data_IF_688766704303
#
_entry.id   IF_688766704303
#
_cell.length_a   1.000
_cell.length_b   1.000
_cell.length_c   1.000
_cell.angle_alpha   90.00
_cell.angle_beta   90.00
_cell.angle_gamma   90.00
#
_symmetry.space_group_name_H-M   'P 1'
#
loop_
_entity.id
_entity.type
_entity.pdbx_description
1 polymer ?
#
# COMPACT_ATOMS: atom_id res chain seq x y z
N UNK A 1 22.71 -32.80 11.08
CA UNK A 1 21.66 -32.85 10.37
C UNK A 1 22.48 -31.37 9.90
N UNK A 2 22.72 -31.47 8.24
CA UNK A 2 23.37 -30.36 7.69
C UNK A 2 22.48 -29.50 7.30
N UNK A 3 22.44 -28.51 7.30
CA UNK A 3 21.50 -27.53 7.22
C UNK A 3 21.65 -27.38 5.44
N UNK A 4 20.66 -27.49 4.76
CA UNK A 4 21.27 -27.07 3.04
C UNK A 4 21.90 -25.27 3.20
N UNK A 5 22.80 -25.57 2.18
CA UNK A 5 23.65 -24.21 2.39
C UNK A 5 22.60 -23.53 1.38
N UNK A 6 23.05 -22.11 1.57
CA UNK A 6 21.70 -21.31 0.77
C UNK A 6 22.45 -21.15 -0.89
N UNK A 7 21.12 -21.89 -1.72
CA UNK A 7 21.68 -21.52 -3.03
C UNK A 7 21.89 -20.45 -3.73
N UNK A 8 22.92 -19.87 -4.67
CA UNK A 8 23.67 -19.08 -4.98
C UNK A 8 22.36 -17.84 -5.58
N UNK A 9 20.99 -18.12 -5.73
CA UNK A 9 20.13 -17.22 -6.02
C UNK A 9 19.29 -16.44 -4.64
N UNK A 10 19.42 -17.15 -3.36
CA UNK A 10 19.14 -16.60 -2.42
C UNK A 10 19.82 -15.39 -2.07
N UNK A 11 21.14 -15.05 -2.70
CA UNK A 11 21.81 -13.76 -2.16
C UNK A 11 21.77 -12.63 -3.51
N UNK A 12 20.63 -12.74 -4.35
CA UNK A 12 20.64 -11.61 -5.35
C UNK A 12 19.47 -10.89 -4.88
N UNK A 13 19.97 -9.46 -4.75
CA UNK A 13 19.20 -8.91 -4.94
C UNK A 13 17.51 -8.81 -5.71
N UNK A 14 16.15 -8.33 -4.85
CA UNK A 14 15.02 -9.09 -5.25
C UNK A 14 14.52 -8.04 -6.54
N UNK A 15 15.68 -6.89 -7.06
CA UNK A 15 15.39 -6.29 -8.19
C UNK A 15 15.85 -7.16 -9.56
N UNK A 16 17.31 -7.97 -9.04
CA UNK A 16 17.65 -8.35 -10.00
C UNK A 16 17.23 -9.94 -10.55
N UNK A 17 16.55 -10.77 -9.28
CA UNK A 17 15.73 -11.27 -9.05
C UNK A 17 14.38 -11.34 -10.27
N UNK A 18 13.82 -10.49 -10.27
CA UNK A 18 12.90 -9.87 -10.83
C UNK A 18 13.23 -9.62 -12.41
N UNK A 19 14.35 -8.74 -12.72
CA UNK A 19 15.00 -8.95 -14.29
C UNK A 19 15.14 -10.30 -14.24
N UNK A 20 15.32 -11.34 -13.98
CA UNK A 20 15.91 -12.45 -14.25
C UNK A 20 14.38 -13.46 -14.49
N UNK A 21 13.70 -12.68 -14.10
CA UNK A 21 12.23 -13.84 -13.58
C UNK A 21 12.27 -15.10 -12.68
N UNK A 22 12.81 -14.71 -11.98
CA UNK A 22 13.27 -15.57 -10.91
C UNK A 22 12.72 -15.51 -9.57
N UNK A 23 11.37 -14.39 -9.45
CA UNK A 23 10.80 -13.88 -8.27
C UNK A 23 10.39 -15.12 -7.41
N UNK A 24 10.92 -15.10 -6.11
CA UNK A 24 10.25 -16.14 -4.89
C UNK A 24 8.75 -15.80 -4.72
N UNK A 25 7.86 -16.62 -3.84
CA UNK A 25 6.55 -16.39 -3.87
C UNK A 25 6.27 -15.41 -2.75
N UNK A 26 7.36 -15.53 -1.84
CA UNK A 26 7.52 -14.65 -0.87
C UNK A 26 8.63 -13.48 -0.97
N UNK A 27 8.46 -11.77 -1.12
CA UNK A 27 9.31 -11.24 -1.42
C UNK A 27 9.39 -9.92 -0.58
N UNK A 28 10.90 -10.41 0.02
CA UNK A 28 11.50 -9.43 1.32
C UNK A 28 12.13 -8.26 0.67
N UNK A 29 11.32 -7.23 0.69
CA UNK A 29 12.17 -6.35 0.48
C UNK A 29 13.94 -5.73 1.23
N UNK A 30 14.97 -5.62 0.28
CA UNK A 30 16.37 -5.90 0.80
C UNK A 30 16.84 -4.23 0.77
N UNK A 31 18.21 -4.10 1.35
CA UNK A 31 18.85 -2.90 0.76
C UNK A 31 19.19 -2.57 -0.44
N UNK A 32 19.86 -3.62 -0.89
CA UNK A 32 20.71 -3.55 -2.50
C UNK A 32 19.08 -3.09 -3.69
N UNK A 33 17.98 -3.31 -3.33
CA UNK A 33 16.92 -3.35 -4.21
C UNK A 33 16.23 -2.03 -3.51
N UNK A 34 16.27 -1.41 -2.43
CA UNK A 34 15.80 -0.16 -2.01
C UNK A 34 16.21 1.17 -2.15
N UNK A 35 17.62 0.41 -2.63
CA UNK A 35 19.02 1.68 -3.12
C UNK A 35 18.48 1.81 -4.74
N UNK A 36 18.32 0.71 -5.31
CA UNK A 36 17.84 0.59 -6.53
C UNK A 36 16.48 1.43 -6.61
N UNK A 37 15.54 1.56 -5.74
CA UNK A 37 14.17 2.09 -5.99
C UNK A 37 14.57 3.36 -5.60
N UNK A 38 15.36 3.45 -4.94
CA UNK A 38 15.61 5.25 -3.68
C UNK A 38 16.29 5.79 -5.53
N UNK A 39 17.06 5.29 -6.11
CA UNK A 39 17.76 5.91 -7.16
C UNK A 39 16.66 6.24 -8.38
N UNK A 40 15.67 5.87 -8.45
CA UNK A 40 14.89 6.15 -9.84
C UNK A 40 13.73 6.87 -8.82
N UNK A 41 13.55 8.09 -7.91
CA UNK A 41 12.82 8.77 -7.89
C UNK A 41 12.04 9.52 -8.97
N UNK A 42 10.48 9.71 -8.86
CA UNK A 42 9.80 10.41 -10.18
C UNK A 42 9.76 11.84 -10.44
N UNK A 43 9.97 12.31 -11.43
CA UNK A 43 10.17 13.59 -11.48
C UNK A 43 8.84 13.96 -10.57
N UNK A 44 8.87 15.66 -10.33
CA UNK A 44 7.30 15.87 -10.12
C UNK A 44 7.64 17.67 -9.16
N UNK A 45 6.31 18.11 -9.25
CA UNK A 45 6.13 19.47 -8.95
C UNK A 45 7.09 19.51 -7.66
N UNK A 46 7.73 20.49 -6.91
CA UNK A 46 8.46 20.68 -5.31
C UNK A 46 7.90 21.08 -4.61
N UNK A 47 6.50 21.84 -5.11
CA UNK A 47 5.74 21.80 -4.07
C UNK A 47 4.62 20.99 -3.63
N UNK A 48 5.13 20.87 -2.33
CA UNK A 48 4.10 19.60 -1.67
C UNK A 48 2.61 20.62 -1.26
N UNK A 49 1.67 19.57 -1.58
CA UNK A 49 0.39 19.96 -0.19
C UNK A 49 1.51 19.75 1.53
N UNK A 50 0.83 20.52 2.42
CA UNK A 50 0.83 20.80 3.42
C UNK A 50 -0.14 19.44 3.77
N UNK A 51 0.90 18.15 4.24
CA UNK A 51 0.47 17.12 4.73
C UNK A 51 -0.75 17.50 5.41
N UNK A 52 -2.18 17.04 5.46
CA UNK A 52 -2.79 16.96 6.56
C UNK A 52 -2.22 16.12 7.87
N UNK A 53 -2.22 16.63 8.97
CA UNK A 53 -1.78 15.57 10.22
C UNK A 53 -2.55 14.37 9.68
N UNK A 54 -1.81 12.82 9.29
CA UNK A 54 -2.53 12.10 9.48
C UNK A 54 -3.11 11.42 10.61
N UNK A 55 -4.59 11.60 10.50
CA UNK A 55 -4.99 11.59 11.63
C UNK A 55 -4.80 10.10 12.43
N UNK A 56 -4.75 9.05 11.91
CA UNK A 56 -4.14 8.13 12.27
C UNK A 56 -3.18 7.30 11.67
N UNK A 57 -2.47 6.78 12.35
CA UNK A 57 -1.56 5.65 11.55
C UNK A 57 -2.31 4.77 11.49
N UNK A 58 -2.54 3.62 10.51
CA UNK A 58 -3.02 2.94 10.64
C UNK A 58 -2.01 1.25 9.74
N UNK A 59 -2.00 0.25 11.36
CA UNK A 59 -1.10 -0.40 10.89
C UNK A 59 -1.51 -1.87 10.91
N UNK A 60 -2.06 -2.86 10.14
CA UNK A 60 -2.66 -3.93 10.33
C UNK A 60 -1.79 -4.55 11.48
N UNK A 61 -2.54 -5.62 12.50
CA UNK A 61 -2.22 -6.96 12.73
C UNK A 61 -1.52 -8.03 11.85
N UNK A 62 0.09 -8.71 12.28
CA UNK A 62 0.30 -9.24 11.54
C UNK A 62 -0.54 -10.49 11.20
N UNK A 63 -0.86 -10.84 13.02
CA UNK A 63 -1.92 -12.01 12.76
C UNK A 63 -3.29 -12.55 12.19
N UNK A 64 -3.77 -10.87 10.94
CA UNK A 64 -4.81 -11.04 10.35
C UNK A 64 -4.28 -11.60 8.86
N UNK A 65 -3.02 -11.60 8.82
CA UNK A 65 -2.35 -11.77 6.91
C UNK A 65 -2.88 -13.35 6.99
N UNK A 66 -3.26 -14.27 6.23
CA UNK A 66 -3.13 -15.63 5.56
C UNK A 66 -2.02 -15.98 6.06
N UNK A 67 -1.21 -15.53 5.50
CA UNK A 67 0.22 -16.55 5.55
C UNK A 67 1.40 -15.53 6.27
N UNK A 68 2.30 -16.12 7.20
CA UNK A 68 2.75 -15.55 8.20
C UNK A 68 4.40 -14.82 7.45
N UNK A 69 4.33 -15.26 6.17
CA UNK A 69 5.63 -14.70 5.61
C UNK A 69 5.17 -13.47 4.55
N UNK A 70 4.05 -13.45 3.90
CA UNK A 70 3.19 -12.43 3.51
C UNK A 70 2.92 -11.40 4.16
N UNK A 71 2.62 -11.14 5.74
CA UNK A 71 2.72 -10.30 6.74
C UNK A 71 4.10 -9.34 6.40
N UNK A 72 4.93 -9.63 6.39
CA UNK A 72 6.40 -9.17 6.23
C UNK A 72 7.29 -8.82 4.82
N UNK A 73 6.17 -9.22 3.81
CA UNK A 73 7.03 -9.16 2.09
C UNK A 73 6.08 -7.83 2.28
N UNK A 74 6.76 -7.40 0.68
CA UNK A 74 6.40 -6.34 0.14
C UNK A 74 4.28 -5.72 -0.16
N UNK A 75 4.25 -7.23 -0.28
CA UNK A 75 2.34 -6.99 0.28
C UNK A 75 2.22 -6.98 1.54
N UNK A 76 2.97 -6.53 2.06
CA UNK A 76 2.48 -6.77 3.78
C UNK A 76 2.15 -5.57 4.70
N UNK A 77 2.53 -5.72 6.01
CA UNK A 77 1.84 -4.91 6.64
C UNK A 77 2.32 -3.20 6.84
N UNK A 78 3.41 -3.21 6.05
CA UNK A 78 4.24 -1.68 6.03
C UNK A 78 3.20 -1.20 4.49
N UNK A 79 2.41 -1.87 3.30
CA UNK A 79 2.12 -1.64 2.08
C UNK A 79 0.45 -1.29 2.61
N UNK A 80 0.00 -1.99 3.55
CA UNK A 80 -1.36 -1.68 3.84
C UNK A 80 -1.37 -0.39 4.38
N UNK A 81 -0.24 0.02 5.52
CA UNK A 81 -0.03 1.04 5.97
C UNK A 81 -0.09 2.08 5.14
N UNK A 82 1.15 2.13 4.14
CA UNK A 82 0.89 2.98 3.41
C UNK A 82 -0.04 4.08 2.58
N UNK A 83 -0.90 2.55 2.10
CA UNK A 83 -2.15 2.46 1.34
C UNK A 83 -3.48 3.34 1.92
N UNK A 84 -3.69 2.93 3.66
CA UNK A 84 -4.33 3.46 4.39
C UNK A 84 -3.72 5.14 4.26
N UNK A 85 -2.22 5.74 4.45
CA UNK A 85 -1.86 6.90 4.80
C UNK A 85 -2.32 7.29 3.14
N UNK A 86 -2.08 6.61 1.92
CA UNK A 86 -2.15 7.77 0.91
C UNK A 86 -3.73 7.71 0.16
N UNK A 87 -4.78 7.01 0.95
CA UNK A 87 -6.58 6.60 0.90
C UNK A 87 -6.64 7.82 1.58
N UNK A 88 -6.35 8.62 3.14
CA UNK A 88 -6.52 9.68 3.50
C UNK A 88 -6.44 10.78 3.07
N UNK A 89 -4.77 10.82 2.28
CA UNK A 89 -4.44 12.14 1.91
C UNK A 89 -5.32 12.37 0.62
N UNK A 90 -5.47 11.56 -0.56
CA UNK A 90 -6.41 11.56 -1.80
C UNK A 90 -7.73 11.60 -1.29
N UNK A 91 -8.43 11.09 -0.41
CA UNK A 91 -9.47 11.66 -0.05
C UNK A 91 -9.88 12.92 0.58
N UNK A 92 -9.07 13.89 0.79
CA UNK A 92 -9.18 15.07 1.27
C UNK A 92 -9.58 15.73 -0.06
N UNK A 93 -8.45 15.64 -1.28
CA UNK A 93 -8.65 16.24 -2.37
C UNK A 93 -9.92 15.98 -3.32
N UNK A 94 -10.49 14.60 -2.64
CA UNK A 94 -11.50 14.73 -3.18
C UNK A 94 -13.02 15.07 -2.19
N UNK A 95 -12.51 15.81 -0.77
CA UNK A 95 -13.34 16.36 0.19
C UNK A 95 -14.82 14.96 0.17
N UNK A 96 -14.14 13.87 0.87
CA UNK A 96 -14.56 12.80 1.77
C UNK A 96 -14.76 13.26 2.73
N UNK A 97 -15.99 12.75 3.78
CA UNK A 97 -15.89 13.47 5.38
C UNK A 97 -14.82 12.89 5.90
N UNK A 98 -14.56 12.98 6.50
CA UNK A 98 -13.20 12.48 7.36
C UNK A 98 -13.58 11.29 8.13
N UNK A 99 -14.79 10.64 8.23
CA UNK A 99 -15.41 9.78 9.35
C UNK A 99 -15.20 8.54 7.99
N UNK A 100 -15.46 9.04 6.98
CA UNK A 100 -16.02 8.01 6.00
C UNK A 100 -14.69 7.81 5.02
N UNK A 101 -13.77 8.61 5.00
CA UNK A 101 -11.82 8.39 4.52
C UNK A 101 -11.69 7.45 5.62
N UNK A 102 -11.30 7.92 7.32
CA UNK A 102 -11.08 6.89 8.02
C UNK A 102 -11.38 5.17 8.40
N UNK A 103 -13.11 5.57 7.80
CA UNK A 103 -13.57 4.00 7.52
C UNK A 103 -12.90 2.93 6.57
N UNK A 104 -12.57 4.14 5.51
CA UNK A 104 -11.84 3.36 4.25
C UNK A 104 -10.53 3.06 4.43
N UNK A 105 -9.75 4.04 4.85
CA UNK A 105 -8.75 3.89 5.09
C UNK A 105 -8.31 2.61 6.20
N UNK A 106 -9.01 2.55 6.82
CA UNK A 106 -8.99 1.45 8.29
C UNK A 106 -8.95 0.05 7.30
N UNK A 107 -10.30 -0.08 6.17
CA UNK A 107 -10.03 -1.33 5.27
C UNK A 107 -8.77 -1.32 4.47
N UNK A 108 -8.62 -0.16 3.63
CA UNK A 108 -7.21 -0.19 2.85
C UNK A 108 -6.16 -0.83 3.54
N UNK A 109 -6.02 -0.32 5.02
CA UNK A 109 -4.79 -1.06 5.45
C UNK A 109 -4.63 -2.97 6.03
N UNK A 110 -6.04 -3.47 5.42
CA UNK A 110 -6.32 -4.55 5.46
C UNK A 110 -6.49 -5.08 3.99
N UNK A 111 -6.53 -4.69 3.39
CA UNK A 111 -7.01 -4.83 1.84
C UNK A 111 -6.10 -6.14 1.24
N UNK A 112 -4.85 -6.44 1.48
CA UNK A 112 -4.33 -7.20 1.12
C UNK A 112 -3.95 -8.60 2.14
N UNK A 113 -4.41 -8.38 2.82
CA UNK A 113 -3.97 -9.19 4.33
C UNK A 113 -4.67 -10.77 4.11
N UNK A 114 -5.35 -11.24 3.39
CA UNK A 114 -5.78 -12.40 3.01
C UNK A 114 -5.29 -12.67 1.71
N UNK A 115 -3.65 -12.38 1.32
CA UNK A 115 -3.46 -12.93 -0.15
C UNK A 115 -2.24 -14.20 0.39
N UNK A 116 -1.96 -15.23 -0.29
CA UNK A 116 -1.79 -16.62 -0.34
C UNK A 116 -0.42 -16.12 -0.82
N UNK A 117 0.37 -15.58 -1.38
CA UNK A 117 1.61 -14.83 -1.98
C UNK A 117 1.72 -13.52 -2.51
N UNK A 118 3.15 -13.57 -3.01
CA UNK A 118 3.52 -12.19 -3.84
C UNK A 118 3.65 -12.10 -5.16
N UNK A 119 3.38 -13.47 -6.12
CA UNK A 119 2.82 -13.28 -7.50
C UNK A 119 1.38 -12.99 -7.53
N UNK A 120 0.92 -13.33 -9.14
CA UNK A 120 -0.83 -13.50 -8.95
C UNK A 120 -1.35 -14.54 -7.98
N UNK A 121 -2.00 -13.47 -7.37
CA UNK A 121 -3.34 -13.74 -6.82
C UNK A 121 -4.82 -13.19 -6.57
N UNK A 122 -5.21 -13.60 -7.88
CA UNK A 122 -6.47 -13.31 -7.91
C UNK A 122 -7.40 -14.13 -7.46
N UNK A 123 -8.69 -12.88 -6.92
CA UNK A 123 -9.84 -12.63 -5.86
C UNK A 123 -9.03 -12.84 -4.19
N UNK A 124 -7.86 -11.84 -3.87
CA UNK A 124 -7.37 -11.90 -2.53
C UNK A 124 -8.29 -11.11 -1.53
N UNK A 125 -8.64 -9.62 -2.75
CA UNK A 125 -8.97 -8.36 -2.42
C UNK A 125 -10.83 -9.33 -1.68
N UNK A 126 -11.27 -9.99 -2.86
CA UNK A 126 -12.78 -10.33 -1.98
C UNK A 126 -12.58 -11.16 -0.61
N UNK A 127 -11.56 -12.21 -0.50
CA UNK A 127 -11.21 -13.01 0.20
C UNK A 127 -10.92 -11.85 1.43
N UNK A 128 -9.69 -11.01 1.40
CA UNK A 128 -10.08 -10.02 2.50
C UNK A 128 -11.55 -8.96 2.79
N UNK A 129 -12.42 -8.84 1.93
CA UNK A 129 -13.42 -8.15 2.45
C UNK A 129 -14.46 -9.52 3.30
N UNK A 130 -14.42 -10.73 2.79
CA UNK A 130 -15.20 -11.67 3.28
C UNK A 130 -14.41 -11.89 5.05
N UNK A 131 -12.74 -11.85 5.13
CA UNK A 131 -12.63 -12.26 6.62
C UNK A 131 -12.87 -10.91 7.43
N UNK A 132 -12.72 -9.68 6.71
CA UNK A 132 -12.93 -8.13 7.50
C UNK A 132 -14.67 -8.12 7.62
N UNK A 133 -15.85 -8.66 6.99
CA UNK A 133 -16.74 -8.41 7.45
C UNK A 133 -17.42 -10.11 8.57
N UNK A 134 -16.29 -11.07 8.59
CA UNK A 134 -16.07 -11.63 9.57
C UNK A 134 -15.72 -11.63 10.95
N UNK A 135 -14.69 -10.45 10.58
CA UNK A 135 -14.16 -10.18 12.04
C UNK A 135 -14.44 -8.04 12.10
N UNK A 136 -15.81 -7.88 12.24
CA UNK A 136 -15.21 -6.88 13.10
C UNK A 136 -15.10 -5.89 14.04
N UNK A 137 -15.12 -7.40 15.12
CA UNK A 137 -14.12 -6.60 16.32
C UNK A 137 -12.97 -6.50 16.07
N UNK A 138 -12.14 -7.31 15.89
CA UNK A 138 -10.47 -6.66 15.07
C UNK A 138 -10.41 -5.68 14.78
N UNK A 139 -10.99 -5.26 13.74
CA UNK A 139 -10.67 -3.74 13.96
C UNK A 139 -11.03 -2.61 14.63
N UNK A 140 -12.71 -2.96 15.24
CA UNK A 140 -12.98 -1.75 16.01
C UNK A 140 -11.77 -1.63 17.34
N UNK A 141 -11.57 -2.84 17.80
CA UNK A 141 -10.56 -3.16 18.85
C UNK A 141 -9.12 -2.60 18.39
N UNK A 142 -8.40 -2.17 16.75
CA UNK A 142 -7.26 -2.28 16.45
C UNK A 142 -7.54 -0.71 16.45
N UNK A 143 -8.67 -0.10 15.54
CA UNK A 143 -8.50 1.17 15.02
C UNK A 143 -10.05 1.95 15.21
N UNK A 144 -10.77 1.10 16.46
CA UNK A 144 -12.01 2.10 16.53
C UNK A 144 -13.09 2.17 15.67
N UNK A 145 -12.52 1.89 15.13
CA UNK A 145 -14.04 1.47 13.83
C UNK A 145 -13.84 0.20 13.41
N UNK A 146 -15.33 -0.02 12.63
CA UNK A 146 -16.08 -1.18 12.05
C UNK A 146 -15.45 -0.44 10.74
N UNK A 147 -16.17 -1.44 9.14
CA UNK A 147 -15.23 -1.40 8.05
C UNK A 147 -16.91 -0.92 7.47
N UNK A 148 -17.39 0.17 6.73
CA UNK A 148 -18.68 0.18 6.15
C UNK A 148 -19.19 -1.13 4.81
N UNK A 149 -19.69 -0.60 4.29
CA UNK A 149 -20.23 -1.27 3.37
C UNK A 149 -19.71 -1.13 2.55
N UNK A 150 -19.64 0.30 1.86
CA UNK A 150 -18.68 1.01 1.24
C UNK A 150 -17.25 0.62 0.92
N UNK A 151 -16.76 0.62 2.02
CA UNK A 151 -15.68 0.14 2.13
C UNK A 151 -14.87 -1.23 2.17
N UNK A 152 -15.88 -2.56 2.51
CA UNK A 152 -15.36 -3.55 2.07
C UNK A 152 -16.42 -3.86 0.68
N UNK A 153 -16.92 -3.00 0.17
CA UNK A 153 -17.48 -3.10 -1.54
C UNK A 153 -15.52 -2.61 -2.06
N UNK A 154 -14.82 -1.70 -1.52
CA UNK A 154 -13.44 -1.08 -2.16
C UNK A 154 -12.60 -2.24 -2.10
N UNK A 155 -12.54 -2.97 -1.16
CA UNK A 155 -11.68 -4.06 -1.14
C UNK A 155 -12.12 -5.08 -1.86
N UNK A 156 -13.31 -5.26 -1.99
CA UNK A 156 -13.74 -6.54 -3.05
C UNK A 156 -13.49 -6.46 -4.48
N UNK A 157 -13.48 -5.55 -4.70
CA UNK A 157 -13.21 -4.76 -6.25
C UNK A 157 -11.62 -4.46 -6.50
N UNK A 158 -10.57 -4.11 -5.30
CA UNK A 158 -9.51 -3.19 -5.80
C UNK A 158 -8.45 -4.32 -6.54
N UNK A 159 -8.46 -5.82 -6.66
CA UNK A 159 -7.81 -6.40 -7.39
C UNK A 159 -8.16 -6.90 -9.33
N UNK A 160 -9.57 -6.24 -9.02
CA UNK A 160 -10.18 -6.87 -10.12
C UNK A 160 -10.19 -5.54 -11.16
N UNK A 161 -9.57 -5.45 -12.54
CA UNK A 161 -9.68 -4.77 -13.57
C UNK A 161 -10.92 -4.39 -14.22
N UNK A 162 -11.22 -3.30 -14.13
CA UNK A 162 -12.58 -2.12 -14.48
C UNK A 162 -13.43 -3.36 -15.44
N UNK A 163 -12.45 -3.47 -16.63
CA UNK A 163 -13.39 -3.98 -17.79
C UNK A 163 -13.72 -5.27 -17.71
N UNK A 164 -13.00 -6.02 -16.48
CA UNK A 164 -13.67 -7.73 -16.13
C UNK A 164 -14.76 -7.68 -14.86
N UNK A 165 -15.10 -6.71 -14.27
CA UNK A 165 -16.74 -6.20 -13.79
C UNK A 165 -17.38 -7.38 -14.25
N UNK A 166 -18.15 -8.43 -13.25
CA UNK A 166 -19.40 -8.70 -13.66
C UNK A 166 -20.55 -7.55 -13.82
N UNK A 167 -21.67 -8.18 -14.10
CA UNK A 167 -23.09 -7.19 -14.13
C UNK A 167 -22.96 -6.92 -12.17
N UNK A 168 -22.86 -7.77 -11.32
CA UNK A 168 -23.33 -7.24 -10.02
C UNK A 168 -22.09 -6.51 -9.42
N UNK A 169 -20.85 -6.67 -9.92
CA UNK A 169 -19.54 -5.77 -9.39
C UNK A 169 -19.96 -4.75 -9.81
N UNK A 170 -20.30 -4.50 -11.31
CA UNK A 170 -20.45 -3.34 -11.91
C UNK A 170 -22.19 -2.52 -11.10
N UNK A 171 -22.87 -3.21 -10.73
CA UNK A 171 -23.58 -2.52 -9.92
C UNK A 171 -23.09 -2.09 -8.22
N UNK A 172 -22.62 -2.34 -7.90
CA UNK A 172 -21.49 -2.05 -6.87
C UNK A 172 -20.75 -0.92 -6.70
N UNK A 173 -19.89 -0.99 -7.90
CA UNK A 173 -19.29 -0.20 -8.34
C UNK A 173 -19.81 1.15 -8.56
N UNK A 174 -21.03 0.96 -9.18
CA UNK A 174 -21.27 2.26 -9.45
C UNK A 174 -21.96 3.01 -8.55
N UNK A 175 -22.67 2.36 -7.25
CA UNK A 175 -23.15 2.69 -5.88
C UNK A 175 -21.69 3.29 -5.15
N UNK A 176 -20.49 2.28 -4.95
CA UNK A 176 -19.69 3.31 -4.20
C UNK A 176 -17.96 3.64 -4.71
N UNK A 177 -18.35 4.50 -5.71
CA UNK A 177 -17.77 4.64 -6.91
C UNK A 177 -16.35 5.52 -7.00
N UNK A 178 -16.29 6.49 -5.99
CA UNK A 178 -15.56 6.89 -5.30
C UNK A 178 -14.52 6.16 -4.06
N UNK A 179 -14.94 5.56 -3.66
CA UNK A 179 -14.09 4.55 -2.18
C UNK A 179 -13.38 3.56 -3.35
N UNK A 180 -13.81 2.81 -4.59
CA UNK A 180 -13.41 1.88 -5.05
C UNK A 180 -12.15 2.38 -6.15
N UNK A 181 -12.30 3.61 -6.29
CA UNK A 181 -11.56 4.42 -7.17
C UNK A 181 -10.23 4.71 -6.20
N UNK A 182 -10.46 5.41 -5.25
CA UNK A 182 -9.74 6.03 -3.97
C UNK A 182 -8.93 4.66 -3.72
N UNK A 183 -9.47 3.75 -3.10
CA UNK A 183 -8.40 3.17 -2.96
C UNK A 183 -7.30 1.73 -4.40
N UNK A 184 -8.14 1.75 -5.27
CA UNK A 184 -7.16 1.61 -6.70
C UNK A 184 -5.86 2.38 -6.49
N UNK A 185 -6.91 3.55 -6.63
CA UNK A 185 -5.29 4.80 -7.00
C UNK A 185 -4.97 4.61 -5.59
N UNK A 186 -4.45 4.75 -4.44
CA UNK A 186 -3.64 4.89 -3.22
C UNK A 186 -2.94 3.37 -3.55
N UNK A 187 -3.50 1.79 -4.02
CA UNK A 187 -2.30 0.88 -3.99
C UNK A 187 -1.69 1.16 -4.91
N UNK A 188 -2.56 1.38 -6.26
CA UNK A 188 -1.50 2.05 -7.33
C UNK A 188 -0.43 2.56 -7.50
N UNK A 189 -0.61 3.86 -6.54
CA UNK A 189 0.65 5.00 -5.94
C UNK A 189 1.50 3.73 -4.84
N UNK A 190 1.14 3.03 -4.12
CA UNK A 190 2.40 1.90 -3.53
C UNK A 190 3.23 1.39 -4.17
N UNK A 191 2.65 1.31 -5.35
CA UNK A 191 3.39 0.24 -6.57
C UNK A 191 5.29 0.38 -6.87
N UNK A 192 5.24 1.49 -6.15
CA UNK A 192 6.86 1.90 -6.27
C UNK A 192 7.80 1.33 -5.38
N UNK A 193 6.85 -0.04 -4.17
CA UNK A 193 7.79 -0.73 -3.43
C UNK A 193 8.15 -2.14 -4.81
N UNK A 194 7.55 -2.12 -5.61
CA UNK A 194 7.95 -3.53 -6.94
C UNK A 194 9.19 -3.16 -7.10
N UNK A 195 9.41 -4.35 -7.25
CA UNK A 195 11.12 -4.24 -7.95
C UNK A 195 11.74 -4.22 -9.48
N UNK A 196 10.43 -3.88 -10.22
CA UNK A 196 10.85 -3.76 -11.61
C UNK A 196 9.92 -2.27 -11.97
N UNK A 197 10.51 -1.75 -12.65
CA UNK A 197 9.90 -0.24 -12.85
C UNK A 197 8.54 -0.48 -13.67
N UNK A 198 8.66 -1.46 -14.69
CA UNK A 198 7.19 -1.59 -15.92
C UNK A 198 6.27 -2.42 -14.87
N UNK A 199 6.08 -2.19 -13.22
CA UNK A 199 5.09 -2.69 -12.83
C UNK A 199 4.84 -1.24 -11.94
N UNK A 200 5.50 -0.17 -11.73
CA UNK A 200 5.52 0.85 -11.30
C UNK A 200 3.74 1.68 -11.46
N UNK A 201 3.35 2.36 -10.97
CA UNK A 201 2.14 2.90 -10.81
C UNK A 201 1.79 3.55 -13.03
N UNK A 202 0.92 3.02 -13.18
CA UNK A 202 0.37 3.51 -14.63
C UNK A 202 -0.82 4.27 -13.91
N UNK A 203 -0.68 5.66 -14.13
CA UNK A 203 -1.53 6.43 -13.58
C UNK A 203 -2.31 6.67 -14.74
N UNK A 204 -2.62 6.30 -15.85
CA UNK A 204 -3.09 6.52 -16.74
C UNK A 204 -4.34 5.66 -16.92
N UNK A 205 -4.17 4.70 -15.87
CA UNK A 205 -5.37 3.31 -15.93
C UNK A 205 -6.24 3.46 -14.62
N UNK A 206 -5.84 4.86 -13.91
CA UNK A 206 -6.32 5.51 -12.63
C UNK A 206 -7.36 6.28 -13.00
N UNK A 207 -8.98 5.41 -12.74
CA UNK A 207 -10.10 6.51 -12.49
C UNK A 207 -10.13 7.70 -12.17
N UNK A 208 -9.43 7.76 -10.89
CA UNK A 208 -9.20 9.13 -9.96
C UNK A 208 -8.73 10.10 -10.80
N UNK A 209 -8.76 11.52 -10.35
CA UNK A 209 -7.70 12.32 -10.44
C UNK A 209 -6.34 12.57 -9.26
N UNK A 210 -5.39 12.07 -9.70
CA UNK A 210 -4.35 11.76 -8.79
C UNK A 210 -3.79 13.14 -8.97
N UNK A 211 -3.35 13.73 -7.94
CA UNK A 211 -2.43 14.92 -7.49
C UNK A 211 -1.12 14.81 -7.98
N UNK A 212 -0.81 15.85 -8.64
CA UNK A 212 0.73 15.90 -8.88
C UNK A 212 1.69 15.81 -8.46
N UNK A 213 2.01 15.64 -7.04
CA UNK A 213 2.34 15.35 -5.96
C UNK A 213 2.74 14.27 -5.49
N UNK A 214 1.48 13.35 -5.45
CA UNK A 214 0.84 12.05 -5.10
C UNK A 214 2.51 11.02 -5.57
N UNK A 215 2.73 11.00 -6.72
CA UNK A 215 3.64 9.32 -7.64
C UNK A 215 4.90 9.99 -6.62
N UNK A 216 5.31 11.32 -6.30
CA UNK A 216 6.44 11.92 -5.72
C UNK A 216 6.77 11.40 -4.16
N UNK A 217 5.60 11.47 -3.28
CA UNK A 217 4.96 11.71 -1.81
C UNK A 217 5.31 10.01 -1.53
N UNK A 218 4.40 8.94 -2.85
CA UNK A 218 3.89 7.85 -2.30
C UNK A 218 5.78 7.14 -2.58
N UNK A 219 6.15 7.68 -3.31
CA UNK A 219 7.89 6.94 -3.55
C UNK A 219 9.12 7.01 -2.70
N UNK A 220 8.23 8.09 -1.77
CA UNK A 220 9.44 8.88 -0.53
C UNK A 220 8.88 7.74 0.37
N UNK A 221 7.18 7.87 0.41
CA UNK A 221 6.95 6.96 1.80
C UNK A 221 7.22 5.47 1.38
N UNK A 222 7.52 4.87 0.86
CA UNK A 222 7.76 3.31 -0.06
C UNK A 222 9.27 3.45 0.62
N UNK A 223 10.37 4.47 0.05
CA UNK A 223 11.72 4.29 0.42
C UNK A 223 11.65 4.78 1.65
N UNK A 224 11.49 5.53 2.74
CA UNK A 224 11.34 5.59 3.89
C UNK A 224 10.89 4.53 4.96
N UNK A 225 9.37 4.35 4.64
CA UNK A 225 9.65 3.43 5.47
C UNK A 225 10.20 2.05 5.44
N UNK A 226 10.18 1.45 4.06
CA UNK A 226 11.18 0.60 3.75
C UNK A 226 12.73 0.97 4.45
N UNK A 227 13.08 1.74 4.86
CA UNK A 227 14.92 2.31 5.28
C UNK A 227 14.60 2.13 6.84
N UNK A 228 13.41 2.56 7.45
CA UNK A 228 13.19 2.86 8.60
C UNK A 228 12.66 1.02 9.60
N UNK A 229 12.18 -0.01 8.12
CA UNK A 229 11.95 -1.44 8.93
C UNK A 229 13.78 -1.73 8.63
N UNK A 230 14.46 -1.36 7.84
CA UNK A 230 15.77 -2.10 6.91
C UNK A 230 16.54 -2.10 8.44
N UNK A 231 15.92 -1.12 9.39
CA UNK A 231 17.12 -0.30 10.24
C UNK A 231 16.73 -1.10 11.18
N UNK A 232 15.81 -1.73 11.56
CA UNK A 232 14.99 -2.28 12.57
C UNK A 232 14.29 -1.82 13.81
N UNK A 233 12.92 -0.48 12.74
CA UNK A 233 11.83 0.13 13.77
C UNK A 233 10.81 -1.08 13.05
N UNK A 234 10.43 -0.85 14.62
CA UNK A 234 8.80 -1.50 14.14
C UNK A 234 7.78 -1.35 12.74
N UNK A 235 6.91 -1.75 12.36
CA UNK A 235 5.85 -0.89 11.37
C UNK A 235 5.06 -0.01 11.65
N UNK A 236 4.99 0.02 12.98
CA UNK A 236 4.08 1.24 13.39
C UNK A 236 5.26 2.72 13.37
N UNK A 237 6.76 1.96 13.86
CA UNK A 237 7.54 2.99 13.90
C UNK A 237 8.06 3.56 12.75
N UNK A 238 8.31 2.89 11.81
CA UNK A 238 8.80 2.97 10.34
C UNK A 238 7.58 4.39 9.76
N UNK A 239 6.56 3.73 9.75
CA UNK A 239 5.34 4.68 9.08
C UNK A 239 5.50 5.90 10.04
N UNK A 240 5.26 5.92 11.27
CA UNK A 240 5.75 7.86 12.17
C UNK A 240 7.02 8.02 11.94
N UNK A 241 8.00 7.75 11.18
CA UNK A 241 9.29 8.00 11.08
C UNK A 241 9.24 8.81 9.71
N UNK A 242 9.14 7.97 8.35
CA UNK A 242 8.60 8.35 6.86
C UNK A 242 7.97 9.71 7.15
N UNK A 243 6.25 9.78 7.95
CA UNK A 243 5.67 11.10 7.54
C UNK A 243 6.32 12.03 8.65
N UNK A 244 7.25 11.73 9.71
CA UNK A 244 7.65 13.19 10.31
C UNK A 244 8.88 13.66 9.54
N UNK A 245 9.52 13.06 8.64
CA UNK A 245 10.64 13.45 7.53
C UNK A 245 10.11 14.02 6.59
N UNK A 246 8.75 13.34 5.76
CA UNK A 246 8.00 14.17 4.51
C UNK A 246 7.52 15.41 5.04
N UNK A 247 7.32 15.78 6.95
CA UNK A 247 6.62 17.04 7.37
C UNK A 247 7.53 18.22 7.21
N UNK A 248 9.13 17.71 7.78
CA UNK A 248 9.97 18.51 8.47
C UNK A 248 10.85 19.03 6.26
N UNK A 249 10.98 18.03 5.27
CA UNK A 249 11.21 18.84 4.07
C UNK A 249 10.46 20.06 3.94
N UNK A 250 9.40 20.28 4.61
CA UNK A 250 7.79 21.42 4.01
C UNK A 250 8.81 22.86 4.91
N UNK A 251 9.50 22.30 5.84
CA UNK A 251 9.87 23.99 6.54
C UNK A 251 11.10 24.41 6.27
N UNK A 252 12.05 24.17 5.14
CA UNK A 252 13.01 24.05 4.64
C UNK A 252 12.84 25.29 3.15
N UNK A 253 13.14 26.52 3.49
CA UNK A 253 12.82 27.34 2.16
C UNK A 253 13.98 26.80 1.39
N UNK A 254 13.60 26.66 -0.15
CA UNK A 254 14.91 26.95 -0.84
C UNK A 254 15.50 28.08 -1.02
N UNK A 255 16.62 28.39 -0.65
CA UNK A 255 17.51 29.31 -0.98
C UNK A 255 17.47 29.60 -2.64
N UNK A 256 17.15 30.71 -3.25
CA UNK A 256 16.80 31.42 -4.31
C UNK A 256 18.29 31.34 -4.76
#
# INVERSE_FOLDING_TARGET
MNSPTPTADARRPLHELAAAGHLPDHQMMDRPTLAWIAGQRPGGPGARPRLPHPATVLVPDRSWFARTETATSIHGVLHGARVAVLVQLLAVGHRLAPGRALALATAAACHDCRRLNDRSDPGHGRRAADWLTQHPANLHTAFGHAPSPEAITAIALHDIPHHAFTPEQQAAYRRHRLAVDLLKAADALDRYRLPATCWWPALHQVRLQVPAWAPVLAHDLVVLTEQARLDGATDTHAVHLALRALATEEETPRAI
#
